data_IF_737166566942
#
_entry.id   IF_737166566942
#
_cell.length_a   1.000
_cell.length_b   1.000
_cell.length_c   1.000
_cell.angle_alpha   90.00
_cell.angle_beta   90.00
_cell.angle_gamma   90.00
#
_symmetry.space_group_name_H-M   'P 1'
#
loop_
_entity.id
_entity.type
_entity.pdbx_description
1 polymer ?
#
# COMPACT_ATOMS: atom_id res chain seq x y z
N UNK A 1 -40.15 34.60 -18.58
CA UNK A 1 -39.21 36.19 -19.07
C UNK A 1 -38.61 35.38 -19.97
N UNK A 2 -38.69 35.12 -21.14
CA UNK A 2 -37.74 34.02 -22.31
C UNK A 2 -37.03 35.27 -22.56
N UNK A 3 -35.82 36.09 -22.62
CA UNK A 3 -34.70 36.11 -23.57
C UNK A 3 -34.50 36.05 -24.62
N UNK A 4 -35.07 36.47 -25.55
CA UNK A 4 -34.53 36.05 -27.24
C UNK A 4 -33.47 36.74 -27.57
N UNK A 5 -32.49 36.08 -28.43
CA UNK A 5 -31.19 37.00 -28.80
C UNK A 5 -31.46 36.49 -30.35
N UNK A 6 -31.19 37.35 -31.08
CA UNK A 6 -32.01 37.78 -32.35
C UNK A 6 -30.93 37.32 -33.61
N UNK A 7 -31.28 36.81 -34.76
CA UNK A 7 -31.13 36.56 -35.64
C UNK A 7 -30.64 37.84 -36.27
N UNK A 8 -29.85 38.21 -36.99
CA UNK A 8 -29.26 39.32 -37.50
C UNK A 8 -29.24 38.51 -39.40
N UNK A 9 -30.33 38.94 -39.87
CA UNK A 9 -30.80 38.41 -41.47
C UNK A 9 -29.60 39.53 -41.97
N UNK A 10 -28.61 39.44 -42.71
CA UNK A 10 -28.23 39.53 -43.86
C UNK A 10 -28.29 39.08 -44.90
N UNK A 11 -29.39 39.71 -45.81
CA UNK A 11 -29.95 39.74 -47.39
C UNK A 11 -28.26 40.24 -48.50
N UNK A 12 -27.59 39.44 -48.82
CA UNK A 12 -26.78 40.11 -50.43
C UNK A 12 -27.20 39.06 -51.28
N UNK A 13 -27.72 39.46 -51.96
CA UNK A 13 -28.43 38.71 -53.70
C UNK A 13 -27.75 38.22 -53.91
N UNK A 14 -27.82 36.67 -54.66
CA UNK A 14 -27.85 36.09 -56.14
C UNK A 14 -28.41 36.24 -57.19
N UNK A 15 -27.74 36.66 -58.11
CA UNK A 15 -28.68 36.21 -59.84
C UNK A 15 -29.57 35.12 -59.77
N UNK A 16 -30.74 35.16 -60.20
CA UNK A 16 -31.30 34.18 -61.05
C UNK A 16 -30.71 34.27 -62.10
N UNK A 17 -29.53 33.10 -62.57
CA UNK A 17 -29.29 32.34 -64.07
C UNK A 17 -29.08 31.02 -64.16
N UNK A 18 -30.28 30.74 -64.78
CA UNK A 18 -30.84 29.10 -64.83
C UNK A 18 -29.92 28.38 -65.19
N UNK A 19 -29.65 26.77 -64.93
CA UNK A 19 -29.55 25.89 -65.81
C UNK A 19 -28.33 24.99 -65.34
N UNK A 20 -27.16 25.06 -64.76
CA UNK A 20 -26.53 23.90 -64.94
C UNK A 20 -26.36 22.90 -63.38
N UNK A 21 -26.96 21.38 -63.80
CA UNK A 21 -26.28 20.83 -62.99
C UNK A 21 -25.07 20.34 -62.40
N UNK A 22 -23.95 21.05 -61.85
CA UNK A 22 -22.76 20.70 -61.50
C UNK A 22 -23.11 19.95 -60.01
N UNK A 23 -22.64 18.29 -60.15
CA UNK A 23 -22.82 17.60 -58.92
C UNK A 23 -21.72 18.71 -58.43
N UNK A 24 -22.46 19.43 -56.79
CA UNK A 24 -21.52 19.72 -55.65
C UNK A 24 -21.86 17.84 -55.06
N UNK A 25 -20.59 17.54 -55.59
CA UNK A 25 -19.91 16.20 -54.79
C UNK A 25 -20.07 16.93 -53.41
N UNK A 26 -20.81 15.78 -52.82
CA UNK A 26 -20.93 15.77 -51.30
C UNK A 26 -19.28 15.33 -50.90
N UNK A 27 -19.34 16.16 -50.06
CA UNK A 27 -17.64 15.66 -49.42
C UNK A 27 -18.21 14.83 -48.75
N UNK A 28 -18.01 13.13 -48.58
CA UNK A 28 -18.66 12.53 -47.83
C UNK A 28 -17.78 13.05 -46.56
N UNK A 29 -18.32 12.63 -45.38
CA UNK A 29 -17.56 12.90 -44.23
C UNK A 29 -16.76 11.88 -43.35
N UNK A 30 -15.75 11.90 -43.97
CA UNK A 30 -15.00 10.81 -43.67
C UNK A 30 -15.11 10.00 -41.98
N UNK A 31 -15.38 10.94 -40.93
CA UNK A 31 -16.38 10.09 -40.05
C UNK A 31 -17.59 9.60 -40.15
N UNK A 32 -18.21 9.00 -41.37
CA UNK A 32 -19.49 8.20 -41.58
C UNK A 32 -19.22 6.76 -41.10
N UNK A 33 -20.27 6.85 -39.84
CA UNK A 33 -20.17 5.92 -39.03
C UNK A 33 -19.31 4.55 -39.46
N UNK A 34 -18.22 4.80 -39.05
CA UNK A 34 -17.32 3.32 -38.79
C UNK A 34 -18.09 1.76 -38.32
N UNK A 35 -18.30 0.66 -39.12
CA UNK A 35 -18.81 0.02 -38.37
C UNK A 35 -17.71 -0.47 -37.49
N UNK A 36 -17.98 -1.06 -36.15
CA UNK A 36 -17.07 -1.56 -35.03
C UNK A 36 -16.14 -2.40 -35.37
N UNK A 37 -16.10 -3.33 -36.33
CA UNK A 37 -14.82 -4.07 -36.94
C UNK A 37 -14.08 -2.95 -37.99
N UNK A 38 -14.38 -2.11 -38.32
CA UNK A 38 -13.11 -0.92 -39.21
C UNK A 38 -12.96 -0.45 -37.93
N UNK A 39 -13.54 0.11 -36.90
CA UNK A 39 -12.73 0.64 -35.43
C UNK A 39 -11.84 0.29 -34.73
N UNK A 40 -12.33 -1.18 -34.54
CA UNK A 40 -11.11 -2.49 -34.59
C UNK A 40 -9.69 -2.47 -34.98
N UNK A 41 -10.45 -2.60 -36.65
CA UNK A 41 -9.40 -2.73 -37.61
C UNK A 41 -7.96 -1.07 -37.34
N UNK A 42 -8.63 -0.37 -37.36
CA UNK A 42 -8.07 1.07 -37.31
C UNK A 42 -7.41 0.96 -35.76
N UNK A 43 -7.98 0.63 -34.52
CA UNK A 43 -7.39 1.08 -33.55
C UNK A 43 -6.16 -0.31 -33.26
N UNK A 44 -6.25 -1.47 -34.02
CA UNK A 44 -5.72 -2.48 -33.70
C UNK A 44 -4.25 -2.03 -34.81
N UNK A 45 -4.16 -1.79 -35.96
CA UNK A 45 -3.20 -0.82 -36.68
C UNK A 45 -2.42 0.42 -36.00
N UNK A 46 -3.28 1.19 -35.48
CA UNK A 46 -2.73 2.24 -34.58
C UNK A 46 -1.97 1.78 -33.66
N UNK A 47 -2.26 0.47 -32.44
CA UNK A 47 -1.84 0.04 -31.71
C UNK A 47 -0.23 -0.52 -31.80
N UNK A 48 -0.57 -1.03 -33.16
CA UNK A 48 0.94 -1.90 -33.77
C UNK A 48 2.20 -0.55 -34.00
N UNK A 49 1.86 0.09 -34.86
CA UNK A 49 2.18 1.29 -35.08
C UNK A 49 2.89 2.29 -33.57
N UNK A 50 1.98 2.06 -32.56
CA UNK A 50 2.81 3.41 -31.77
C UNK A 50 2.30 1.92 -30.59
N UNK A 51 3.70 1.15 -30.26
CA UNK A 51 3.65 0.36 -28.86
C UNK A 51 4.28 1.46 -28.28
N UNK A 52 4.77 2.30 -28.28
CA UNK A 52 5.69 3.28 -27.74
C UNK A 52 4.22 3.61 -26.34
N UNK A 53 3.26 4.24 -26.88
CA UNK A 53 2.63 5.29 -25.88
C UNK A 53 1.31 3.61 -25.03
N UNK A 54 1.45 2.23 -25.27
CA UNK A 54 1.63 1.14 -24.82
C UNK A 54 2.36 0.93 -23.77
N UNK A 55 3.04 1.09 -23.59
CA UNK A 55 4.30 0.73 -22.97
C UNK A 55 4.42 2.32 -22.01
N UNK A 56 4.70 3.25 -22.36
CA UNK A 56 4.10 4.54 -21.89
C UNK A 56 2.64 4.20 -20.48
N UNK A 57 1.40 4.18 -20.99
CA UNK A 57 0.22 3.59 -20.32
C UNK A 57 0.44 2.73 -19.30
N UNK A 58 1.09 1.68 -19.76
CA UNK A 58 1.14 0.41 -18.51
C UNK A 58 2.41 1.06 -17.63
N UNK A 59 3.53 1.76 -17.70
CA UNK A 59 4.21 2.14 -17.02
C UNK A 59 3.69 3.34 -15.88
N UNK A 60 2.96 4.18 -16.65
CA UNK A 60 2.40 5.46 -15.85
C UNK A 60 1.43 4.54 -15.07
N UNK A 61 0.64 3.74 -15.61
CA UNK A 61 -0.31 2.67 -14.64
C UNK A 61 0.44 2.23 -13.36
N UNK A 62 0.91 0.95 -13.81
CA UNK A 62 2.28 0.39 -12.80
C UNK A 62 2.67 1.70 -11.82
N UNK A 63 3.59 2.61 -12.17
CA UNK A 63 3.91 3.69 -11.51
C UNK A 63 3.29 4.42 -10.37
N UNK A 64 1.53 4.50 -10.85
CA UNK A 64 0.34 4.91 -10.03
C UNK A 64 -0.16 3.98 -9.13
N UNK A 65 0.40 2.43 -9.42
CA UNK A 65 -0.02 1.71 -8.42
C UNK A 65 1.20 1.41 -7.20
N UNK A 66 2.03 2.15 -7.54
CA UNK A 66 3.19 1.71 -6.72
C UNK A 66 3.02 2.86 -5.14
N UNK A 67 3.39 1.94 -3.80
CA UNK A 67 3.54 2.93 -2.65
C UNK A 67 4.16 4.71 -3.02
N UNK A 68 4.01 5.47 -2.14
CA UNK A 68 4.16 6.64 -2.92
C UNK A 68 4.16 7.31 -1.43
N UNK A 69 5.63 7.58 -0.77
CA UNK A 69 5.60 8.43 0.26
C UNK A 69 5.43 9.54 0.29
N UNK A 70 4.31 10.42 0.07
CA UNK A 70 3.18 11.61 0.23
C UNK A 70 2.49 11.44 0.95
N UNK A 71 1.76 9.98 0.45
CA UNK A 71 0.71 8.89 1.13
C UNK A 71 0.79 8.66 2.88
N UNK A 72 1.75 7.93 2.91
CA UNK A 72 2.90 7.70 4.14
C UNK A 72 3.15 9.21 4.94
N UNK A 73 3.43 10.13 4.84
CA UNK A 73 3.53 11.30 5.31
C UNK A 73 2.23 11.58 5.59
N UNK A 74 1.12 12.11 4.81
CA UNK A 74 0.00 12.16 5.02
C UNK A 74 -0.89 10.91 6.25
N UNK A 75 -0.37 10.51 5.88
CA UNK A 75 -0.77 9.32 7.28
C UNK A 75 -0.23 8.90 8.57
N UNK A 76 1.19 9.71 8.62
CA UNK A 76 2.09 9.55 9.47
C UNK A 76 0.97 9.52 11.19
N UNK A 77 0.69 9.88 11.29
CA UNK A 77 -0.21 10.09 12.63
C UNK A 77 -0.83 8.72 13.13
N UNK A 78 -1.57 8.25 12.22
CA UNK A 78 -2.37 6.54 12.47
C UNK A 78 -0.83 5.76 12.50
N UNK A 79 -0.12 5.62 11.50
CA UNK A 79 1.05 4.92 11.19
C UNK A 79 1.60 4.65 12.35
N UNK A 80 2.05 5.83 13.17
CA UNK A 80 2.81 6.12 14.51
C UNK A 80 2.34 6.08 15.91
N UNK A 81 0.85 5.12 15.57
CA UNK A 81 0.07 5.65 16.92
C UNK A 81 0.58 4.87 18.21
N UNK A 82 0.76 6.08 18.86
CA UNK A 82 1.43 5.46 20.38
C UNK A 82 0.87 3.97 20.92
N UNK A 83 -0.21 3.78 20.93
CA UNK A 83 -1.08 2.58 21.09
C UNK A 83 -0.65 1.17 20.96
N UNK A 84 0.13 1.00 19.38
CA UNK A 84 0.53 0.14 18.71
C UNK A 84 1.88 -0.49 19.53
N UNK A 85 1.78 -1.65 19.42
CA UNK A 85 2.62 -2.80 19.78
C UNK A 85 4.09 -2.12 18.86
N UNK A 86 5.36 -1.88 19.93
CA UNK A 86 6.65 -1.64 19.52
C UNK A 86 7.41 -2.08 20.67
N UNK A 87 8.90 -1.95 19.98
CA UNK A 87 9.94 -1.51 20.53
C UNK A 87 11.11 -0.92 20.48
N UNK A 88 12.09 -0.48 21.12
CA UNK A 88 12.76 0.45 21.53
C UNK A 88 12.65 1.90 22.62
N UNK A 89 12.39 3.12 21.78
CA UNK A 89 12.69 3.80 22.94
C UNK A 89 11.11 3.91 22.92
N UNK A 90 10.40 4.62 23.80
CA UNK A 90 9.09 5.58 24.00
C UNK A 90 9.22 6.44 23.06
N UNK A 91 7.60 6.49 22.77
CA UNK A 91 7.50 7.77 21.54
C UNK A 91 8.24 9.37 21.75
N UNK A 92 7.81 9.49 23.03
CA UNK A 92 8.39 10.76 23.80
C UNK A 92 9.84 11.15 23.35
N UNK A 93 10.92 9.87 23.26
CA UNK A 93 12.01 10.14 23.60
C UNK A 93 12.45 9.27 22.61
N UNK A 94 11.86 9.50 21.30
CA UNK A 94 12.54 8.38 20.07
C UNK A 94 12.57 9.60 19.05
N UNK A 95 14.08 9.97 18.37
CA UNK A 95 14.61 10.47 17.56
C UNK A 95 14.12 10.16 16.15
N UNK A 96 13.46 8.64 16.02
CA UNK A 96 12.88 8.17 14.76
C UNK A 96 12.28 6.75 14.88
N UNK A 97 10.85 7.24 14.45
CA UNK A 97 10.31 6.36 14.73
C UNK A 97 9.81 5.22 12.87
N UNK A 98 9.98 3.78 12.96
CA UNK A 98 10.10 2.75 11.94
C UNK A 98 8.94 1.87 12.32
N UNK A 99 7.52 2.17 11.31
CA UNK A 99 6.74 0.92 11.04
C UNK A 99 7.13 -0.17 10.18
N UNK A 100 6.86 -0.89 10.97
CA UNK A 100 6.81 -2.16 9.99
C UNK A 100 5.81 -2.91 9.76
N UNK A 101 5.87 -2.88 8.49
CA UNK A 101 4.32 -3.85 7.82
C UNK A 101 5.03 -5.34 7.73
N UNK A 102 4.51 -6.39 8.33
CA UNK A 102 5.08 -7.77 8.81
C UNK A 102 3.83 -8.75 8.43
N UNK A 103 4.20 -10.08 8.01
CA UNK A 103 3.23 -11.55 8.28
C UNK A 103 3.63 -12.13 8.34
N UNK A 104 3.22 -13.24 9.62
CA UNK A 104 3.66 -14.29 10.18
C UNK A 104 4.31 -15.54 9.20
N UNK A 105 3.92 -15.35 7.87
CA UNK A 105 3.93 -16.53 7.10
C UNK A 105 5.30 -16.25 6.19
N UNK A 106 5.79 -14.67 6.23
CA UNK A 106 6.57 -13.93 5.51
C UNK A 106 8.28 -14.47 5.77
N UNK A 107 8.70 -14.94 4.99
CA UNK A 107 10.40 -15.47 5.64
C UNK A 107 10.67 -14.33 5.75
N UNK A 108 11.01 -13.47 4.88
CA UNK A 108 11.98 -12.23 4.86
C UNK A 108 11.46 -11.25 6.26
N UNK A 109 10.43 -11.27 6.44
CA UNK A 109 10.00 -11.10 7.61
C UNK A 109 10.43 -11.48 9.04
N UNK A 110 10.87 -12.58 9.20
CA UNK A 110 11.20 -13.21 10.12
C UNK A 110 12.70 -13.03 10.23
N UNK A 111 13.43 -12.68 9.15
CA UNK A 111 14.65 -12.22 8.85
C UNK A 111 14.85 -10.82 9.75
N UNK A 112 13.65 -10.19 9.42
CA UNK A 112 13.64 -8.72 9.85
C UNK A 112 13.45 -8.71 11.00
N UNK A 113 12.85 -9.38 11.80
CA UNK A 113 13.22 -9.65 13.35
C UNK A 113 14.21 -9.48 14.08
N UNK A 114 14.78 -10.38 13.45
CA UNK A 114 16.32 -10.16 13.65
C UNK A 114 17.48 -8.84 13.58
N UNK A 115 17.31 -8.71 12.64
CA UNK A 115 17.54 -7.37 12.04
C UNK A 115 17.27 -5.71 13.19
N UNK A 116 15.64 -5.68 13.20
CA UNK A 116 15.22 -4.91 14.17
C UNK A 116 16.29 -5.01 15.69
N UNK A 117 15.78 -6.48 16.25
CA UNK A 117 16.47 -6.51 17.45
C UNK A 117 18.30 -6.01 18.05
N UNK A 118 18.81 -6.59 16.63
CA UNK A 118 19.75 -5.82 17.26
C UNK A 118 20.18 -4.25 16.64
N UNK A 119 19.37 -3.48 15.80
CA UNK A 119 19.61 -2.30 15.88
C UNK A 119 18.36 -1.05 17.11
N UNK A 120 17.66 -1.68 17.82
CA UNK A 120 17.15 -0.96 18.90
C UNK A 120 18.21 -1.28 20.42
N UNK A 121 19.20 -2.01 20.02
CA UNK A 121 20.43 -2.15 20.81
C UNK A 121 21.11 -1.27 20.77
N UNK A 122 21.60 -1.16 19.04
CA UNK A 122 22.52 -0.27 18.87
C UNK A 122 22.51 1.30 18.95
N UNK A 123 21.27 1.85 18.37
CA UNK A 123 20.58 2.85 18.28
C UNK A 123 19.43 3.10 19.64
N UNK A 124 19.53 3.59 20.72
CA UNK A 124 18.68 3.64 22.20
C UNK A 124 17.95 4.35 22.17
N UNK A 125 17.78 5.48 20.77
CA UNK A 125 16.58 6.61 20.60
C UNK A 125 15.85 6.09 19.54
N UNK A 126 15.42 5.26 18.90
CA UNK A 126 14.96 4.05 17.32
C UNK A 126 13.90 3.31 18.65
N UNK A 127 12.37 4.17 17.91
CA UNK A 127 11.31 3.00 18.06
C UNK A 127 10.93 2.15 16.94
N UNK A 128 10.72 0.86 17.17
CA UNK A 128 9.84 0.36 15.90
C UNK A 128 8.22 0.23 16.50
N UNK A 129 7.30 0.40 15.54
CA UNK A 129 6.21 -0.29 15.50
C UNK A 129 5.94 -1.18 14.70
N UNK A 130 5.16 -2.28 14.84
CA UNK A 130 4.62 -3.37 14.15
C UNK A 130 3.07 -3.31 13.82
N UNK A 131 2.92 -3.54 12.48
CA UNK A 131 2.08 -3.98 11.97
C UNK A 131 1.59 -4.96 11.34
N UNK A 132 1.22 -5.89 12.00
CA UNK A 132 0.76 -7.40 11.66
C UNK A 132 -0.35 -7.57 10.75
N UNK A 133 -0.18 -7.97 9.86
CA UNK A 133 -0.97 -8.17 8.46
C UNK A 133 -0.96 -9.32 8.17
N UNK A 134 -2.10 -9.75 7.59
CA UNK A 134 -2.59 -11.16 7.15
C UNK A 134 -3.58 -11.88 5.76
N UNK A 135 -2.05 -11.65 4.88
CA UNK A 135 -2.58 -11.56 3.29
C UNK A 135 -2.07 -12.92 2.79
N UNK A 136 -0.70 -13.06 3.43
CA UNK A 136 0.57 -14.28 2.43
C UNK A 136 0.10 -15.55 2.52
N UNK A 137 -1.07 -16.27 3.45
CA UNK A 137 -1.51 -17.47 3.73
C UNK A 137 -2.59 -17.49 4.20
N UNK A 138 -3.18 -18.45 3.84
CA UNK A 138 -4.62 -18.40 4.83
C UNK A 138 -4.77 -18.16 6.49
N UNK A 139 -3.40 -18.60 6.80
CA UNK A 139 -3.03 -19.19 8.59
C UNK A 139 -2.88 -17.29 9.00
N UNK A 140 -2.38 -16.58 8.55
CA UNK A 140 -2.10 -15.19 8.33
C UNK A 140 -2.56 -13.97 9.12
N UNK A 141 -3.62 -14.03 8.94
CA UNK A 141 -4.75 -13.37 9.57
C UNK A 141 -5.11 -13.97 11.05
N UNK A 142 -5.08 -15.80 11.03
CA UNK A 142 -5.24 -15.81 12.34
C UNK A 142 -4.25 -16.09 13.37
N UNK A 143 -2.87 -15.77 12.67
CA UNK A 143 -1.80 -15.59 13.37
C UNK A 143 -1.16 -14.02 13.84
N UNK A 144 -2.13 -12.96 13.32
CA UNK A 144 -2.00 -11.96 13.19
C UNK A 144 -3.15 -11.19 14.57
N UNK A 145 -4.01 -11.76 14.66
CA UNK A 145 -5.26 -11.95 15.57
C UNK A 145 -4.78 -12.37 16.71
N UNK A 146 -3.98 -13.38 16.76
CA UNK A 146 -3.37 -14.70 17.79
C UNK A 146 -2.19 -13.47 18.87
N UNK A 147 -1.50 -12.69 17.77
CA UNK A 147 -0.59 -12.25 18.29
C UNK A 147 -0.93 -10.39 18.85
N UNK A 148 -2.00 -9.90 18.43
CA UNK A 148 -2.94 -8.76 18.71
C UNK A 148 -3.31 -9.14 20.08
N UNK A 149 -4.33 -10.40 20.61
CA UNK A 149 -4.63 -10.79 21.88
C UNK A 149 -3.63 -11.02 22.56
N UNK A 150 -2.52 -11.84 22.41
CA UNK A 150 -0.96 -11.40 23.33
C UNK A 150 -0.54 -10.14 23.41
N UNK A 151 -0.77 -9.08 22.93
CA UNK A 151 -0.70 -7.43 23.45
C UNK A 151 -1.61 -7.25 24.05
N UNK A 152 -2.75 -7.84 24.48
CA UNK A 152 -3.62 -7.52 25.86
C UNK A 152 -3.19 -7.88 26.83
N UNK A 153 -1.93 -8.77 27.07
CA UNK A 153 -1.88 -9.52 28.36
C UNK A 153 -0.33 -8.99 28.24
N UNK A 154 0.38 -8.37 27.62
CA UNK A 154 1.49 -7.18 27.20
C UNK A 154 3.01 -8.47 27.11
N UNK A 155 2.34 -9.35 26.49
CA UNK A 155 3.00 -10.30 26.07
C UNK A 155 3.23 -10.36 24.32
N UNK A 156 3.16 -9.44 23.46
CA UNK A 156 3.46 -8.93 22.17
C UNK A 156 4.45 -9.75 22.00
N UNK A 157 5.35 -9.23 22.35
CA UNK A 157 6.83 -9.57 21.63
C UNK A 157 7.06 -10.91 22.10
N UNK A 158 7.19 -11.64 23.12
CA UNK A 158 7.61 -12.79 23.33
C UNK A 158 6.34 -13.84 22.27
N UNK A 159 5.28 -13.55 22.24
CA UNK A 159 4.63 -14.46 21.37
C UNK A 159 4.98 -14.38 19.89
N UNK A 160 5.19 -12.45 19.31
CA UNK A 160 5.48 -12.73 18.01
C UNK A 160 7.08 -13.14 17.80
N UNK A 161 8.28 -13.37 18.38
CA UNK A 161 9.05 -14.01 18.68
C UNK A 161 8.83 -15.57 18.32
N UNK A 162 8.36 -16.02 19.61
CA UNK A 162 7.92 -17.33 19.22
C UNK A 162 7.47 -17.88 17.57
N UNK A 163 6.24 -17.29 17.39
CA UNK A 163 5.84 -17.63 16.10
C UNK A 163 7.01 -17.68 14.33
N UNK A 164 7.42 -16.43 15.05
CA UNK A 164 8.97 -16.54 14.08
C UNK A 164 9.26 -17.71 14.12
N UNK A 165 9.99 -17.73 14.89
CA UNK A 165 10.83 -18.93 15.51
C UNK A 165 10.11 -20.31 14.90
N UNK A 166 8.72 -20.46 15.18
CA UNK A 166 8.07 -21.59 14.91
C UNK A 166 7.43 -21.47 13.50
N UNK A 167 8.14 -20.61 12.85
CA UNK A 167 7.76 -20.59 11.28
C UNK A 167 7.30 -21.60 10.22
N UNK A 168 6.56 -22.28 9.57
CA UNK A 168 6.67 -23.48 8.49
C UNK A 168 6.28 -22.99 7.60
N UNK A 169 6.65 -23.50 6.13
CA UNK A 169 6.22 -23.52 4.84
C UNK A 169 4.85 -23.49 4.69
N UNK A 170 4.02 -24.64 5.74
CA UNK A 170 3.15 -24.73 5.71
C UNK A 170 1.93 -23.71 6.29
N UNK A 171 2.37 -22.73 6.67
CA UNK A 171 1.99 -21.90 8.04
C UNK A 171 1.52 -22.57 8.71
N UNK A 172 0.53 -21.87 10.07
CA UNK A 172 0.42 -22.27 10.93
C UNK A 172 -1.32 -22.99 11.57
N UNK A 173 -1.54 -23.64 12.23
CA UNK A 173 -2.66 -24.31 12.83
C UNK A 173 -2.93 -24.01 14.21
N UNK A 174 -3.90 -23.96 14.51
CA UNK A 174 -4.88 -23.47 15.50
C UNK A 174 -3.72 -23.74 16.88
N UNK A 175 -3.39 -25.18 16.81
CA UNK A 175 -2.95 -25.66 18.14
C UNK A 175 -0.72 -25.46 17.88
N UNK A 176 -0.56 -24.79 16.95
CA UNK A 176 0.48 -24.46 16.58
C UNK A 176 0.60 -23.12 17.45
N UNK A 177 -0.51 -22.08 17.01
CA UNK A 177 -0.70 -20.58 17.67
C UNK A 177 -0.89 -20.86 19.27
N UNK A 178 -1.99 -21.73 19.51
CA UNK A 178 -2.11 -21.96 21.02
C UNK A 178 -0.87 -22.52 21.99
N UNK A 179 0.23 -23.36 21.30
CA UNK A 179 0.92 -23.90 21.62
C UNK A 179 2.27 -22.81 22.12
N UNK A 180 2.58 -21.80 20.96
CA UNK A 180 3.20 -20.58 21.46
C UNK A 180 2.77 -19.44 22.23
N UNK A 181 1.43 -19.58 22.47
CA UNK A 181 0.76 -18.85 23.40
C UNK A 181 0.92 -19.27 25.02
N UNK A 182 0.64 -20.84 25.15
CA UNK A 182 1.45 -21.44 26.55
C UNK A 182 2.93 -21.46 26.51
N UNK A 183 3.35 -21.27 25.73
CA UNK A 183 4.59 -21.46 26.01
C UNK A 183 5.14 -19.94 26.92
N UNK A 184 4.96 -18.63 26.41
CA UNK A 184 5.21 -17.50 26.69
C UNK A 184 4.68 -17.08 28.00
N UNK A 185 3.71 -17.83 28.50
CA UNK A 185 2.72 -18.20 29.86
C UNK A 185 1.92 -16.97 29.98
N UNK A 186 0.94 -16.97 28.53
CA UNK A 186 0.05 -16.45 28.22
C UNK A 186 -1.32 -16.94 28.96
N UNK A 187 -2.47 -16.24 29.47
CA UNK A 187 -3.63 -17.17 30.03
C UNK A 187 -4.60 -17.48 28.70
N UNK A 188 -3.64 -18.59 28.59
CA UNK A 188 -4.76 -19.31 27.02
C UNK A 188 -6.19 -19.20 26.94
N UNK A 189 -6.89 -19.29 27.49
CA UNK A 189 -8.71 -18.80 28.07
C UNK A 189 -8.88 -18.02 27.40
N UNK A 190 -8.25 -16.81 27.80
CA UNK A 190 -8.44 -15.15 27.75
C UNK A 190 -7.95 -14.96 26.42
N UNK A 191 -6.64 -15.39 26.11
CA UNK A 191 -6.11 -15.09 25.18
C UNK A 191 -7.25 -15.98 23.54
N UNK A 192 -7.64 -17.12 23.44
CA UNK A 192 -9.04 -17.45 22.74
C UNK A 192 -10.05 -16.93 22.43
N UNK A 193 -10.47 -16.47 23.56
CA UNK A 193 -11.61 -15.24 23.33
C UNK A 193 -11.09 -13.94 23.09
N UNK A 194 -9.64 -13.27 23.24
CA UNK A 194 -9.73 -12.21 22.50
C UNK A 194 -9.19 -12.29 21.59
N UNK A 195 -8.97 -12.93 20.63
CA UNK A 195 -8.27 -13.43 19.26
C UNK A 195 -9.18 -13.53 18.15
N UNK A 196 -10.30 -14.13 18.88
CA UNK A 196 -11.64 -14.01 17.71
C UNK A 196 -12.63 -12.90 18.32
N UNK A 197 -11.96 -11.73 19.18
CA UNK A 197 -12.74 -10.86 19.11
C UNK A 197 -13.38 -9.75 18.09
N UNK A 198 -14.63 -9.36 17.91
CA UNK A 198 -14.92 -8.29 17.13
C UNK A 198 -13.46 -6.78 17.00
N UNK A 199 -13.24 -6.24 18.00
CA UNK A 199 -12.54 -5.77 18.24
C UNK A 199 -11.19 -5.63 17.69
N UNK A 200 -10.62 -7.08 17.87
CA UNK A 200 -9.54 -7.02 17.05
C UNK A 200 -9.52 -7.58 15.73
N UNK A 201 -10.35 -7.76 15.40
CA UNK A 201 -10.61 -8.26 13.92
C UNK A 201 -11.13 -6.61 12.99
N UNK A 202 -11.61 -6.22 13.73
CA UNK A 202 -11.86 -4.66 13.35
C UNK A 202 -10.81 -3.99 13.09
N UNK A 203 -9.60 -3.81 14.13
CA UNK A 203 -8.48 -3.07 13.81
C UNK A 203 -7.16 -4.56 12.62
N UNK A 204 -7.09 -5.11 12.72
CA UNK A 204 -6.52 -5.98 11.77
C UNK A 204 -7.43 -5.34 10.28
N UNK A 205 -8.90 -5.06 10.28
CA UNK A 205 -9.39 -5.13 9.14
C UNK A 205 -9.23 -3.45 8.70
N UNK A 206 -9.03 -3.10 9.97
CA UNK A 206 -8.41 -1.49 9.86
C UNK A 206 -6.71 -0.91 8.90
N UNK A 207 -5.98 -1.69 9.78
CA UNK A 207 -4.56 -2.20 8.82
C UNK A 207 -4.45 -3.09 7.90
N UNK A 208 -5.42 -3.57 7.21
CA UNK A 208 -5.93 -3.95 6.09
C UNK A 208 -6.08 -3.30 4.90
N UNK A 209 -7.36 -2.33 5.22
CA UNK A 209 -7.79 -1.32 4.55
C UNK A 209 -6.70 0.11 4.12
N UNK A 210 -5.73 0.28 5.35
CA UNK A 210 -4.82 1.38 5.20
C UNK A 210 -3.95 0.77 3.94
N UNK A 211 -3.16 0.19 4.23
CA UNK A 211 -2.19 -1.01 3.13
C UNK A 211 -2.83 -0.97 1.84
N UNK A 212 -3.98 -1.62 1.82
CA UNK A 212 -4.35 -0.85 0.41
C UNK A 212 -4.35 0.19 -0.45
N UNK A 213 -5.15 1.52 0.56
CA UNK A 213 -4.74 2.66 0.40
C UNK A 213 -3.52 3.18 0.31
N UNK A 214 -2.72 2.66 1.21
CA UNK A 214 -0.45 2.81 0.79
C UNK A 214 -0.40 2.12 -0.27
N UNK A 215 -1.30 0.88 -1.07
CA UNK A 215 -0.72 0.55 -1.89
C UNK A 215 0.39 -0.93 -1.44
N UNK A 216 0.32 -1.20 -0.30
CA UNK A 216 0.99 -1.92 0.10
C UNK A 216 1.08 -3.49 -0.10
N UNK A 217 1.85 -3.46 -1.06
CA UNK A 217 1.43 -5.39 -2.02
C UNK A 217 2.86 -6.52 -1.43
N UNK A 218 3.23 -6.22 -0.34
CA UNK A 218 4.18 -7.21 0.28
C UNK A 218 4.75 -6.78 1.41
N UNK A 219 5.43 -7.68 2.06
CA UNK A 219 6.26 -7.78 3.37
C UNK A 219 7.23 -8.43 3.28
N UNK A 220 8.13 -7.73 4.23
CA UNK A 220 7.98 -6.76 4.88
C UNK A 220 8.05 -5.81 4.56
N UNK A 221 7.55 -4.69 4.59
CA UNK A 221 7.51 -3.06 4.03
C UNK A 221 7.62 -1.98 5.52
N UNK A 222 8.38 -1.06 5.18
CA UNK A 222 9.24 -0.12 6.22
C UNK A 222 9.11 1.28 5.71
N UNK A 223 8.23 1.76 6.88
CA UNK A 223 8.22 3.51 6.85
C UNK A 223 9.23 4.07 7.84
N UNK A 224 10.11 4.86 8.00
CA UNK A 224 10.55 5.34 8.77
C UNK A 224 10.29 7.22 9.18
N UNK A 225 10.18 7.33 10.00
CA UNK A 225 9.43 8.72 10.03
C UNK A 225 10.21 9.51 11.18
N UNK A 226 10.69 10.59 10.81
CA UNK A 226 11.55 11.48 12.50
C UNK A 226 10.49 12.80 12.30
N UNK A 227 9.94 13.27 13.53
CA UNK A 227 9.10 13.86 14.30
C UNK A 227 9.83 15.16 14.26
N UNK A 228 10.76 15.28 14.33
CA UNK A 228 11.40 16.91 14.44
C UNK A 228 11.39 17.54 12.77
N UNK A 229 11.42 16.98 12.01
CA UNK A 229 11.63 17.07 10.32
C UNK A 229 10.33 17.33 9.57
N UNK A 230 9.77 16.06 10.29
CA UNK A 230 8.64 15.47 9.41
C UNK A 230 9.10 14.64 8.25
N UNK A 231 10.33 14.37 8.01
CA UNK A 231 11.01 13.59 7.00
C UNK A 231 10.63 12.34 7.39
N UNK A 232 10.82 11.29 6.42
CA UNK A 232 10.19 9.64 6.01
C UNK A 232 10.77 9.28 4.63
N UNK A 233 11.04 7.97 4.71
CA UNK A 233 11.42 7.01 3.97
C UNK A 233 10.52 5.98 4.08
N UNK A 234 10.15 5.25 2.67
CA UNK A 234 9.62 4.25 2.56
C UNK A 234 10.46 2.84 2.16
N UNK A 235 10.51 1.39 2.64
CA UNK A 235 11.60 0.58 1.97
C UNK A 235 10.76 -0.41 1.75
N UNK A 236 11.06 -1.35 0.58
CA UNK A 236 10.10 -2.57 0.17
C UNK A 236 10.73 -3.89 0.17
N UNK A 237 10.50 -5.02 0.71
CA UNK A 237 11.53 -6.16 0.65
C UNK A 237 12.28 -6.43 1.36
N UNK A 238 13.42 -7.66 1.37
CA UNK A 238 13.80 -7.81 2.46
C UNK A 238 15.05 -7.32 2.93
N UNK A 239 15.15 -6.71 4.36
CA UNK A 239 15.49 -6.00 4.71
C UNK A 239 16.56 -6.83 6.04
N UNK A 240 17.85 -6.66 5.61
CA UNK A 240 18.59 -7.33 6.52
C UNK A 240 19.60 -6.43 7.17
N UNK A 241 20.37 -6.90 7.80
CA UNK A 241 20.78 -5.62 9.49
C UNK A 241 21.42 -4.34 8.62
N UNK A 242 21.93 -4.86 7.30
CA UNK A 242 22.77 -3.50 6.79
C UNK A 242 21.81 -2.76 6.27
N UNK A 243 20.87 -3.36 5.47
CA UNK A 243 19.46 -2.56 4.78
C UNK A 243 18.75 -1.63 5.81
N UNK A 244 18.38 -1.97 7.22
CA UNK A 244 17.80 -1.28 8.17
C UNK A 244 19.24 -0.05 8.91
N UNK A 245 20.73 -0.61 8.89
CA UNK A 245 21.46 1.01 9.10
C UNK A 245 21.58 1.69 8.24
N UNK A 246 20.95 1.45 6.68
CA UNK A 246 21.15 2.52 5.85
C UNK A 246 20.31 2.99 5.85
N UNK A 247 18.64 2.82 6.20
CA UNK A 247 17.52 3.65 6.69
C UNK A 247 17.64 4.28 7.35
N UNK A 248 18.00 4.21 8.57
CA UNK A 248 18.22 4.90 9.85
C UNK A 248 19.17 6.09 9.64
N UNK A 249 20.50 5.57 8.98
CA UNK A 249 21.35 6.95 8.70
C UNK A 249 20.70 7.42 7.40
N UNK A 250 19.96 7.33 6.36
CA UNK A 250 19.35 8.53 5.64
C UNK A 250 18.07 8.92 6.45
N UNK A 251 17.84 8.29 6.77
CA UNK A 251 16.75 9.44 7.85
C UNK A 251 17.04 10.20 8.61
N UNK A 252 18.01 10.05 9.33
CA UNK A 252 18.91 10.66 10.17
C UNK A 252 19.64 11.83 9.41
N UNK A 253 20.05 11.77 8.26
CA UNK A 253 20.70 12.55 7.78
C UNK A 253 19.87 13.68 6.81
N UNK A 254 18.68 12.88 6.81
CA UNK A 254 17.83 14.13 5.84
C UNK A 254 18.00 13.54 4.18
N UNK A 255 18.50 12.61 4.02
CA UNK A 255 18.99 12.12 2.69
C UNK A 255 17.70 11.76 1.84
N UNK A 256 17.33 12.01 1.07
CA UNK A 256 16.35 11.15 0.15
C UNK A 256 17.41 10.22 -0.85
N UNK A 257 17.77 9.39 -1.17
CA UNK A 257 18.18 8.29 -1.67
C UNK A 257 17.41 8.42 -3.11
#
# INVERSE_FOLDING_TARGET
MMKAVQRLIVSIGLCVVGCGAADVGAQENPHANLSPSAIDDQISKWVEAHPDLVLKSINAYMASQQPNLLSFLASADVLIDSTLPGVGAKAEQADLTIVEFSDFNCHYCKEAENAVRTKIQEHKTIRVIYRDLGFLHPSSELAALAAKAADRQGKYHEYRAAVFAGQKQTGFTEDDLRSFAKQVGLDVPRWEADRISEPLKAGLKADMDLIAKLKVGGTPFFFGWVPSTKYGLISQGAVTDETLEAIIQDLRNGKAS
#
